data_IF_513621811487
#
_entry.id   IF_513621811487
#
_cell.length_a   1.000
_cell.length_b   1.000
_cell.length_c   1.000
_cell.angle_alpha   90.00
_cell.angle_beta   90.00
_cell.angle_gamma   90.00
#
_symmetry.space_group_name_H-M   'P 1'
#
loop_
_entity.id
_entity.type
_entity.pdbx_description
1 polymer ?
#
# COMPACT_ATOMS: atom_id res chain seq x y z
N UNK A 1 10.29 9.89 -14.85
CA UNK A 1 10.14 8.38 -14.56
C UNK A 1 9.78 7.18 -13.50
N UNK A 2 8.81 6.88 -13.63
CA UNK A 2 8.23 6.47 -12.61
C UNK A 2 8.71 5.26 -12.32
N UNK A 3 9.41 5.04 -11.20
CA UNK A 3 9.93 3.52 -10.93
C UNK A 3 8.93 2.41 -11.07
N UNK A 4 9.39 1.47 -11.36
CA UNK A 4 8.30 0.31 -11.31
C UNK A 4 8.70 -0.67 -10.64
N UNK A 5 7.89 -1.34 -9.80
CA UNK A 5 8.08 -2.60 -8.49
C UNK A 5 8.82 -3.49 -9.84
N UNK A 6 10.19 -4.16 -8.55
CA UNK A 6 11.20 -4.74 -9.31
C UNK A 6 11.47 -5.89 -8.09
N UNK A 7 11.07 -6.95 -8.03
CA UNK A 7 11.25 -7.69 -6.78
C UNK A 7 12.78 -7.88 -6.47
N UNK A 8 13.68 -8.46 -7.81
CA UNK A 8 15.16 -7.73 -7.26
C UNK A 8 16.09 -6.84 -6.19
N UNK A 9 15.17 -6.20 -5.92
CA UNK A 9 15.33 -4.73 -5.38
C UNK A 9 14.34 -4.98 -3.91
N UNK A 10 13.32 -6.01 -3.62
CA UNK A 10 13.13 -6.46 -2.36
C UNK A 10 13.84 -7.05 -1.69
N UNK A 11 14.84 -6.27 -0.99
CA UNK A 11 15.47 -7.31 0.31
C UNK A 11 15.31 -7.18 1.59
N UNK A 12 14.86 -8.32 2.48
CA UNK A 12 15.08 -7.69 3.97
C UNK A 12 15.55 -6.47 3.89
N UNK A 13 14.91 -5.73 5.28
CA UNK A 13 15.74 -4.58 5.57
C UNK A 13 17.56 -4.48 6.28
N UNK A 14 18.11 -4.02 6.18
CA UNK A 14 19.62 -4.56 6.55
C UNK A 14 19.23 -3.53 7.97
N UNK A 15 20.07 -4.38 8.96
CA UNK A 15 19.84 -3.82 10.45
C UNK A 15 19.94 -2.39 10.75
N UNK A 16 20.84 -1.85 10.17
CA UNK A 16 21.22 -0.43 9.97
C UNK A 16 20.04 0.39 9.23
N UNK A 17 19.30 -0.24 8.31
CA UNK A 17 18.14 0.67 7.57
C UNK A 17 16.75 0.62 8.45
N UNK A 18 16.74 -0.23 9.33
CA UNK A 18 15.67 -0.51 10.25
C UNK A 18 15.86 0.04 11.18
N UNK A 19 14.39 1.03 10.88
CA UNK A 19 13.66 2.46 11.84
C UNK A 19 13.14 1.44 13.21
N UNK A 20 13.90 0.79 14.07
CA UNK A 20 13.98 0.20 15.30
C UNK A 20 12.99 0.66 16.30
N UNK A 21 13.29 2.21 16.62
CA UNK A 21 12.97 3.33 17.44
C UNK A 21 11.72 4.21 16.83
N UNK A 22 10.88 4.72 17.55
CA UNK A 22 9.89 5.92 17.37
C UNK A 22 10.60 7.36 17.19
N UNK A 23 11.84 7.46 17.73
CA UNK A 23 12.64 8.81 17.39
C UNK A 23 13.18 8.62 15.62
N UNK A 24 13.62 7.29 15.14
CA UNK A 24 14.35 7.69 13.83
C UNK A 24 13.21 7.41 12.78
N UNK A 25 12.34 7.61 12.73
CA UNK A 25 10.72 7.79 12.23
C UNK A 25 11.71 8.41 10.13
N UNK A 26 12.64 8.93 10.37
CA UNK A 26 13.23 9.94 9.04
C UNK A 26 14.30 9.95 9.09
N UNK A 27 15.22 9.09 9.91
CA UNK A 27 16.93 8.95 8.99
C UNK A 27 17.04 8.75 7.80
N UNK A 28 17.99 9.75 7.51
CA UNK A 28 18.22 10.14 5.83
C UNK A 28 18.92 8.64 5.33
N UNK A 29 18.34 7.74 4.32
CA UNK A 29 18.98 6.95 3.60
C UNK A 29 20.35 7.41 3.37
N UNK A 30 21.24 6.56 3.49
CA UNK A 30 22.52 7.35 2.71
C UNK A 30 22.88 6.57 1.32
N UNK A 31 22.52 7.65 0.26
CA UNK A 31 22.96 7.08 -0.70
C UNK A 31 23.94 6.33 -1.33
N UNK A 32 24.97 6.14 -0.92
CA UNK A 32 25.82 5.65 -1.11
C UNK A 32 25.87 4.14 -1.16
N UNK A 33 24.48 3.68 0.25
CA UNK A 33 24.74 2.24 0.13
C UNK A 33 23.79 1.14 -0.69
N UNK A 34 23.55 2.44 -1.90
CA UNK A 34 22.92 1.73 -2.57
C UNK A 34 23.16 1.88 -4.16
N UNK A 35 23.48 1.02 -5.12
CA UNK A 35 23.86 0.47 -6.16
C UNK A 35 23.00 1.65 -7.46
N UNK A 36 21.84 1.38 -7.02
CA UNK A 36 21.34 2.79 -7.89
C UNK A 36 20.10 3.23 -7.52
N UNK A 37 19.69 4.35 -7.58
CA UNK A 37 18.43 5.17 -7.27
C UNK A 37 17.30 4.41 -7.09
N UNK A 38 17.09 3.49 -7.91
CA UNK A 38 15.82 2.26 -8.01
C UNK A 38 15.53 1.26 -6.70
N UNK A 39 17.62 0.69 -6.29
CA UNK A 39 17.34 0.22 -5.13
C UNK A 39 17.35 0.94 -3.87
N UNK A 40 17.38 2.32 -4.17
CA UNK A 40 17.22 3.04 -2.71
C UNK A 40 15.71 3.20 -2.74
N UNK A 41 15.15 3.80 -3.88
CA UNK A 41 13.30 3.61 -3.73
C UNK A 41 12.87 2.66 -3.58
N UNK A 42 13.36 1.87 -3.68
CA UNK A 42 12.30 0.40 -3.43
C UNK A 42 12.75 0.04 -1.66
N UNK A 43 13.96 0.70 -0.88
CA UNK A 43 14.16 0.88 0.27
C UNK A 43 13.30 0.95 0.89
N UNK A 44 12.99 2.46 0.36
CA UNK A 44 12.41 3.29 1.15
C UNK A 44 10.87 3.10 0.87
N UNK A 45 10.54 1.97 0.04
CA UNK A 45 9.20 1.49 -0.05
C UNK A 45 8.94 0.71 1.46
N UNK A 46 9.96 -0.33 1.06
CA UNK A 46 9.88 -1.95 2.54
C UNK A 46 10.21 -0.70 3.99
N UNK A 47 10.68 0.09 4.05
CA UNK A 47 9.95 1.10 5.17
C UNK A 47 9.47 1.49 6.01
N UNK A 48 8.57 2.00 4.60
CA UNK A 48 6.90 2.59 4.97
C UNK A 48 6.15 1.53 4.62
N UNK A 49 6.09 0.40 4.00
CA UNK A 49 5.77 -0.78 4.27
C UNK A 49 5.84 -1.65 5.56
N UNK A 50 6.80 -1.69 6.26
CA UNK A 50 6.93 -2.55 7.75
C UNK A 50 5.91 -1.65 8.69
N UNK A 51 6.06 -0.39 8.48
CA UNK A 51 4.98 0.34 9.36
C UNK A 51 3.48 0.39 9.07
N UNK A 52 3.03 0.51 7.85
CA UNK A 52 1.89 0.46 7.52
C UNK A 52 1.71 -1.12 7.62
N UNK A 53 2.19 -1.92 7.16
CA UNK A 53 1.73 -3.66 7.73
C UNK A 53 1.39 -3.54 9.55
N UNK A 54 2.50 -3.01 10.02
CA UNK A 54 2.04 -3.51 11.61
C UNK A 54 0.99 -2.53 11.95
N UNK A 55 0.59 -0.98 11.97
CA UNK A 55 -0.71 -0.77 11.78
C UNK A 55 -1.56 -1.13 11.34
N UNK A 56 -1.72 -1.75 10.14
CA UNK A 56 -3.02 -2.48 9.72
C UNK A 56 -3.14 -3.67 10.10
N UNK A 57 -2.32 -4.61 10.79
CA UNK A 57 -2.30 -5.92 11.46
C UNK A 57 -3.09 -5.42 12.89
N UNK A 58 -2.43 -4.16 13.21
CA UNK A 58 -3.47 -3.68 14.90
C UNK A 58 -4.92 -4.11 14.67
N UNK A 59 -5.31 -3.08 13.23
CA UNK A 59 -6.17 -2.65 12.93
C UNK A 59 -7.12 -3.93 12.76
N UNK A 60 -6.60 -5.00 12.00
CA UNK A 60 -7.82 -6.47 11.45
C UNK A 60 -7.46 -7.53 12.54
N UNK A 61 -6.63 -6.82 14.02
CA UNK A 61 -7.00 -7.55 15.10
C UNK A 61 -8.30 -8.36 15.13
N UNK A 62 -8.68 -9.82 14.90
CA UNK A 62 -9.78 -10.19 15.77
C UNK A 62 -11.30 -9.76 14.76
N UNK A 63 -11.01 -9.28 13.54
CA UNK A 63 -11.87 -8.72 12.35
C UNK A 63 -11.54 -9.96 11.38
N UNK A 64 -12.91 -10.16 10.51
CA UNK A 64 -13.00 -11.06 9.65
C UNK A 64 -12.99 -9.99 8.47
N UNK A 65 -12.32 -9.36 8.15
CA UNK A 65 -11.94 -8.25 7.03
C UNK A 65 -11.61 -8.97 5.84
N UNK A 66 -11.94 -9.03 4.30
CA UNK A 66 -11.64 -9.93 3.42
C UNK A 66 -10.64 -8.96 2.49
N UNK A 67 -10.94 -7.43 2.24
CA UNK A 67 -10.58 -6.63 1.46
C UNK A 67 -10.01 -5.50 2.16
N UNK A 68 -9.19 -5.07 1.88
CA UNK A 68 -8.79 -3.99 1.67
C UNK A 68 -8.49 -2.78 0.19
N UNK A 69 -8.65 -1.45 0.23
CA UNK A 69 -8.68 -0.70 -0.31
C UNK A 69 -8.01 0.66 -0.22
N UNK A 70 -7.02 0.88 -0.69
CA UNK A 70 -5.52 1.59 -0.70
C UNK A 70 -6.33 3.00 -1.72
N UNK A 71 -6.33 3.83 -1.30
CA UNK A 71 -6.69 5.62 -2.20
C UNK A 71 -5.61 6.46 -1.99
N UNK A 72 -6.16 6.94 -2.88
CA UNK A 72 -4.52 8.80 -2.78
C UNK A 72 -3.02 8.40 -3.40
N UNK A 73 -2.46 8.51 -2.93
CA UNK A 73 -1.22 8.92 -4.38
C UNK A 73 -0.44 7.32 -4.01
N UNK A 74 -0.79 6.93 -2.83
CA UNK A 74 -0.07 5.19 -2.80
C UNK A 74 -1.04 4.27 -3.89
N UNK A 75 -1.67 4.45 -3.80
CA UNK A 75 -2.86 3.15 -4.87
C UNK A 75 -2.43 3.32 -6.03
N UNK A 76 -1.67 4.76 -6.48
CA UNK A 76 -0.62 4.54 -8.26
C UNK A 76 0.58 4.51 -7.52
N UNK A 77 1.32 3.64 -6.58
CA UNK A 77 2.36 3.22 -6.39
C UNK A 77 2.54 2.05 -6.63
N UNK A 78 3.38 1.37 -7.82
CA UNK A 78 2.95 -0.04 -7.67
C UNK A 78 4.13 -1.29 -6.87
N UNK A 79 4.83 -0.50 -6.34
CA UNK A 79 5.67 -1.25 -5.35
C UNK A 79 5.17 -0.88 -4.35
N UNK A 80 4.26 -0.15 -3.74
CA UNK A 80 3.46 0.27 -2.67
C UNK A 80 2.56 -0.73 -2.55
N UNK A 81 1.63 -1.17 -4.02
CA UNK A 81 0.51 -2.11 -3.93
C UNK A 81 0.88 -3.58 -3.74
N UNK A 82 1.67 -3.83 -4.69
CA UNK A 82 2.61 -5.44 -4.62
C UNK A 82 3.08 -5.65 -3.20
N UNK A 83 3.59 -4.65 -2.24
CA UNK A 83 4.71 -4.85 -1.45
C UNK A 83 2.95 -5.26 -0.21
N UNK A 84 1.88 -4.38 -0.27
CA UNK A 84 0.93 -4.44 0.71
C UNK A 84 0.47 -6.28 0.36
N UNK A 85 0.19 -5.87 -0.98
CA UNK A 85 -0.28 -7.81 -1.37
C UNK A 85 0.09 -9.09 -0.90
N UNK A 86 1.48 -8.59 -0.61
CA UNK A 86 2.26 -9.38 -0.33
C UNK A 86 2.44 -9.74 1.57
N UNK A 87 2.04 -9.00 1.98
CA UNK A 87 2.28 -9.02 3.66
C UNK A 87 0.77 -9.03 3.64
N UNK A 88 -0.28 -9.40 2.80
CA UNK A 88 -1.66 -9.79 3.40
C UNK A 88 -2.29 -10.79 2.43
N UNK A 89 -1.65 -12.23 2.19
CA UNK A 89 -1.86 -12.81 1.47
C UNK A 89 -3.10 -13.80 1.31
N UNK A 90 -4.20 -13.39 2.61
CA UNK A 90 -5.33 -13.97 2.52
C UNK A 90 -6.63 -12.86 2.48
N UNK A 91 -6.17 -11.48 2.19
CA UNK A 91 -7.29 -10.20 2.04
C UNK A 91 -6.75 -9.96 0.87
N UNK A 92 -7.99 -9.31 -0.08
CA UNK A 92 -7.81 -8.78 -1.30
C UNK A 92 -7.48 -7.70 -1.08
N UNK A 93 -6.15 -6.98 -2.07
CA UNK A 93 -5.66 -5.47 -1.82
C UNK A 93 -6.26 -4.71 -3.05
N UNK A 94 -6.67 -3.83 -3.16
CA UNK A 94 -7.25 -3.00 -3.90
C UNK A 94 -6.57 -1.51 -3.90
N UNK A 95 -6.18 -1.23 -4.90
CA UNK A 95 -5.95 0.29 -5.37
C UNK A 95 -7.36 0.98 -6.54
N UNK A 96 -7.98 2.01 -5.51
CA UNK A 96 -9.09 2.60 -5.58
C UNK A 96 -8.24 4.19 -6.40
N UNK A 97 -8.94 4.23 -7.98
CA UNK A 97 -8.28 5.33 -8.84
C UNK A 97 -9.24 6.49 -8.73
N UNK A 98 -9.95 7.11 -7.43
CA UNK A 98 -10.92 7.69 -7.37
C UNK A 98 -9.97 8.71 -6.88
N UNK A 99 -10.06 10.29 -7.01
CA UNK A 99 -9.70 11.24 -6.54
C UNK A 99 -10.66 11.83 -5.47
N UNK A 100 -10.72 11.85 -4.57
CA UNK A 100 -11.66 12.63 -3.49
C UNK A 100 -12.56 11.69 -3.25
N UNK A 101 -11.83 10.31 -2.64
CA UNK A 101 -13.13 9.26 -2.12
C UNK A 101 -13.95 9.93 -1.29
N UNK A 102 -13.22 10.60 0.41
CA UNK A 102 -13.63 10.82 1.02
C UNK A 102 -15.05 11.45 0.77
N UNK A 103 -14.64 12.52 -0.12
CA UNK A 103 -16.13 13.81 -0.42
C UNK A 103 -17.29 12.95 -1.21
N UNK A 104 -16.82 12.10 -2.03
CA UNK A 104 -17.58 10.94 -2.86
C UNK A 104 -18.36 10.38 -1.15
N UNK A 105 -17.73 9.56 -0.93
CA UNK A 105 -17.95 8.81 0.01
C UNK A 105 -19.06 9.46 1.31
N UNK A 106 -18.49 10.78 1.72
CA UNK A 106 -20.11 11.47 1.89
C UNK A 106 -20.72 11.42 1.75
N UNK A 107 -21.08 12.17 0.39
CA UNK A 107 -22.07 12.57 -0.40
C UNK A 107 -22.98 10.73 -0.54
N UNK A 108 -22.71 10.03 -0.91
CA UNK A 108 -23.16 8.54 -0.84
C UNK A 108 -23.52 8.65 0.30
N UNK A 109 -23.04 8.89 1.30
CA UNK A 109 -23.80 8.46 2.74
C UNK A 109 -25.19 9.07 2.96
N UNK A 110 -25.42 10.02 2.24
CA UNK A 110 -26.49 11.01 2.55
C UNK A 110 -27.61 11.04 1.07
N UNK A 111 -26.95 10.42 0.21
CA UNK A 111 -27.78 9.69 -1.59
C UNK A 111 -29.16 10.47 -1.44
N UNK A 112 -29.45 9.51 -0.61
CA UNK A 112 -31.15 9.44 -0.51
C UNK A 112 -31.85 10.48 -0.24
N UNK A 113 -31.18 11.24 0.28
CA UNK A 113 -31.51 12.84 0.97
C UNK A 113 -31.47 13.80 0.11
N UNK A 114 -30.81 13.69 -0.71
CA UNK A 114 -30.91 14.74 -2.03
C UNK A 114 -31.24 14.47 -3.42
N UNK A 115 -30.82 13.58 -3.57
CA UNK A 115 -30.71 12.68 -4.60
C UNK A 115 -32.13 11.52 -5.23
N UNK A 116 -32.31 11.16 -6.52
CA UNK A 116 -33.27 9.96 -6.64
C UNK A 116 -33.01 9.66 -7.36
N UNK A 117 -31.91 9.93 -8.16
CA UNK A 117 -30.84 8.92 -9.72
C UNK A 117 -30.44 8.19 -8.92
N UNK A 118 -30.70 6.81 -9.31
CA UNK A 118 -29.47 6.17 -9.38
C UNK A 118 -28.27 5.82 -8.87
N UNK A 119 -27.32 5.68 -8.54
CA UNK A 119 -25.91 5.83 -8.32
C UNK A 119 -25.63 4.96 -9.39
N UNK A 120 -24.37 5.77 -10.21
CA UNK A 120 -23.84 4.68 -11.28
C UNK A 120 -22.71 3.57 -11.00
N UNK A 121 -22.92 2.42 -11.54
CA UNK A 121 -22.16 1.31 -10.75
C UNK A 121 -20.74 1.61 -11.03
N UNK A 122 -20.14 2.03 -12.42
CA UNK A 122 -18.75 2.41 -12.85
C UNK A 122 -17.81 3.51 -12.25
N UNK A 123 -18.73 4.06 -10.68
CA UNK A 123 -18.21 5.42 -10.02
C UNK A 123 -16.87 5.44 -9.58
N UNK A 124 -16.48 3.83 -9.73
CA UNK A 124 -15.10 3.69 -8.80
C UNK A 124 -14.41 2.12 -9.38
N UNK A 125 -13.24 2.80 -9.92
CA UNK A 125 -12.48 2.00 -10.72
C UNK A 125 -11.54 1.28 -10.08
N UNK A 126 -11.70 -0.13 -9.40
CA UNK A 126 -10.64 -1.10 -8.69
C UNK A 126 -9.39 -1.87 -9.30
N UNK A 127 -8.50 -1.66 -8.68
CA UNK A 127 -7.14 -2.29 -9.78
C UNK A 127 -6.83 -3.49 -8.05
N UNK A 128 -7.58 -4.57 -8.73
CA UNK A 128 -6.81 -5.92 -7.59
C UNK A 128 -5.49 -5.94 -7.94
N UNK A 129 -4.98 -6.41 -6.92
CA UNK A 129 -3.24 -6.71 -6.91
C UNK A 129 -2.99 -7.70 -6.08
N UNK A 130 -2.65 -8.90 -6.53
CA UNK A 130 -2.29 -10.42 -5.42
C UNK A 130 -1.25 -11.24 -5.69
N UNK A 131 -0.57 -11.64 -4.52
CA UNK A 131 0.15 -12.03 -4.52
C UNK A 131 0.84 -12.89 -6.22
N UNK A 132 1.73 -12.70 -6.72
CA UNK A 132 2.34 -13.71 -7.88
C UNK A 132 3.00 -14.57 -7.33
N UNK A 133 2.65 -15.85 -7.82
CA UNK A 133 2.99 -17.42 -7.01
C UNK A 133 4.63 -17.60 -6.95
N UNK A 134 5.13 -17.11 -7.79
CA UNK A 134 6.69 -17.37 -7.96
C UNK A 134 7.43 -16.70 -6.84
N UNK A 135 6.99 -15.87 -5.76
CA UNK A 135 7.75 -15.32 -4.95
C UNK A 135 6.93 -15.49 -3.11
N UNK A 136 7.55 -16.69 -2.64
CA UNK A 136 6.97 -17.58 -1.35
C UNK A 136 8.06 -16.88 -0.66
N UNK A 137 8.82 -15.96 -0.44
CA UNK A 137 9.92 -15.61 0.70
C UNK A 137 9.22 -14.24 0.90
N UNK A 138 8.11 -14.28 1.98
CA UNK A 138 7.93 -13.77 2.73
C UNK A 138 8.74 -12.65 3.63
N UNK A 139 8.95 -11.74 3.15
CA UNK A 139 9.51 -10.72 3.88
C UNK A 139 9.22 -9.87 5.06
N UNK A 140 7.62 -10.12 5.66
CA UNK A 140 6.78 -9.48 6.35
C UNK A 140 6.50 -10.86 7.61
#
# INVERSE_FOLDING_TARGET
EQVRYNAAFIKKPKEHLSFSNAVDRFAPLNPELFTSFEEAYHQVMVNIIEKQVASTKMVLKGTDVKRIFIDGGFSKNSIFMNLMAQAFPSVQVFGASMAQAAAIGAALAIHDSWNSLKIPGDMIKLKSYTMQTSERNMIF
#
